data_IF_041279080030
#
_entry.id   IF_041279080030
#
_cell.length_a   1.000
_cell.length_b   1.000
_cell.length_c   1.000
_cell.angle_alpha   90.00
_cell.angle_beta   90.00
_cell.angle_gamma   90.00
#
_symmetry.space_group_name_H-M   'P 1'
#
loop_
_entity.id
_entity.type
_entity.pdbx_description
1 polymer ?
#
# COMPACT_ATOMS: atom_id res chain seq x y z
N UNK A 1 -37.89 -2.40 -10.17
CA UNK A 1 -38.70 -3.61 -10.66
C UNK A 1 -37.33 -5.02 -11.25
N UNK A 2 -37.17 -5.73 -10.51
CA UNK A 2 -37.03 -6.75 -10.86
C UNK A 2 -37.07 -7.67 -12.04
N UNK A 3 -36.06 -8.10 -11.80
CA UNK A 3 -35.93 -9.31 -12.31
C UNK A 3 -35.44 -10.36 -10.70
N UNK A 4 -36.12 -11.18 -10.44
CA UNK A 4 -36.27 -12.20 -9.68
C UNK A 4 -35.66 -13.71 -11.12
N UNK A 5 -34.33 -14.31 -10.51
CA UNK A 5 -34.37 -15.07 -10.96
C UNK A 5 -33.88 -16.27 -9.59
N UNK A 6 -34.84 -16.91 -9.55
CA UNK A 6 -34.82 -18.32 -8.60
C UNK A 6 -34.56 -19.39 -9.27
N UNK A 7 -33.95 -20.25 -9.10
CA UNK A 7 -33.45 -21.46 -9.45
C UNK A 7 -32.96 -22.27 -8.08
N UNK A 8 -33.29 -22.93 -7.28
CA UNK A 8 -33.10 -23.88 -6.03
C UNK A 8 -32.42 -24.89 -6.93
N UNK A 9 -30.40 -25.11 -6.11
CA UNK A 9 -29.91 -26.30 -6.56
C UNK A 9 -28.91 -25.76 -6.71
N UNK A 10 -27.94 -26.41 -5.44
CA UNK A 10 -26.73 -26.81 -5.81
C UNK A 10 -25.64 -26.24 -6.02
N UNK A 11 -25.56 -25.43 -6.37
CA UNK A 11 -24.05 -24.36 -6.47
C UNK A 11 -24.34 -23.42 -4.94
N UNK A 12 -23.09 -24.13 -3.78
CA UNK A 12 -22.65 -22.91 -3.04
C UNK A 12 -21.72 -22.37 -3.52
N UNK A 13 -22.12 -21.18 -4.32
CA UNK A 13 -20.87 -20.24 -4.83
C UNK A 13 -20.28 -19.97 -2.77
N UNK A 14 -19.03 -20.23 -3.38
CA UNK A 14 -18.16 -20.07 -2.10
C UNK A 14 -18.55 -18.96 -1.07
N UNK A 15 -19.03 -18.79 -0.38
CA UNK A 15 -19.23 -17.69 0.82
C UNK A 15 -17.97 -17.15 0.94
N UNK A 16 -16.90 -16.25 0.02
CA UNK A 16 -15.96 -16.02 0.12
C UNK A 16 -15.15 -15.48 1.51
N UNK A 17 -14.79 -16.30 2.24
CA UNK A 17 -14.79 -15.73 3.87
C UNK A 17 -13.93 -14.20 4.01
N UNK A 18 -14.99 -13.20 4.55
CA UNK A 18 -14.42 -12.04 4.65
C UNK A 18 -13.14 -11.42 5.08
N UNK A 19 -12.46 -12.95 5.71
CA UNK A 19 -11.49 -12.64 6.66
C UNK A 19 -10.21 -12.47 5.31
N UNK A 20 -10.56 -14.04 4.30
CA UNK A 20 -9.64 -14.18 3.12
C UNK A 20 -9.59 -13.01 2.22
N UNK A 21 -11.04 -12.01 2.35
CA UNK A 21 -10.79 -10.81 1.31
C UNK A 21 -9.97 -9.99 1.75
N UNK A 22 -9.93 -9.73 3.07
CA UNK A 22 -9.13 -8.76 3.59
C UNK A 22 -7.86 -9.06 3.53
N UNK A 23 -7.12 -10.68 3.76
CA UNK A 23 -6.08 -10.98 4.24
C UNK A 23 -5.36 -10.56 2.34
N UNK A 24 -6.26 -11.07 1.11
CA UNK A 24 -6.16 -11.16 -0.13
C UNK A 24 -6.26 -9.01 -0.73
N UNK A 25 -6.55 -8.49 0.05
CA UNK A 25 -6.17 -6.92 0.06
C UNK A 25 -5.23 -6.69 0.70
N UNK A 26 -4.98 -6.96 1.88
CA UNK A 26 -3.14 -6.42 2.46
C UNK A 26 -2.24 -7.07 0.95
N UNK A 27 -2.72 -8.34 0.48
CA UNK A 27 -1.34 -8.47 -0.32
C UNK A 27 -1.61 -8.21 -1.79
N UNK A 28 -2.23 -7.64 -2.02
CA UNK A 28 -2.35 -6.74 -3.44
C UNK A 28 -1.59 -5.26 -3.01
N UNK A 29 -1.87 -4.77 -2.26
CA UNK A 29 -1.27 -3.51 -1.30
C UNK A 29 -0.19 -3.53 -1.54
N UNK A 30 0.51 -4.66 -0.53
CA UNK A 30 2.07 -5.20 -0.29
C UNK A 30 2.67 -5.45 -1.91
N UNK A 31 2.33 -6.08 -3.24
CA UNK A 31 2.54 -6.31 -4.25
C UNK A 31 2.60 -5.13 -4.91
N UNK A 32 1.43 -4.37 -4.96
CA UNK A 32 1.82 -2.48 -5.41
C UNK A 32 2.94 -2.12 -4.52
N UNK A 33 3.16 -1.86 -3.73
CA UNK A 33 4.21 -1.30 -2.78
C UNK A 33 5.50 -1.40 -3.43
N UNK A 34 5.78 -3.61 -3.71
CA UNK A 34 7.38 -3.08 -4.23
C UNK A 34 7.18 -3.17 -5.74
N UNK A 35 6.19 -2.88 -6.25
CA UNK A 35 6.35 -3.23 -8.06
C UNK A 35 6.89 -1.38 -7.83
N UNK A 36 5.81 -0.32 -7.17
CA UNK A 36 6.35 1.26 -7.11
C UNK A 36 7.34 1.36 -6.44
N UNK A 37 7.75 0.54 -5.82
CA UNK A 37 9.20 0.69 -4.47
C UNK A 37 10.60 0.02 -5.03
N UNK A 38 10.27 -0.87 -6.32
CA UNK A 38 11.68 -1.58 -6.52
C UNK A 38 12.44 -0.58 -7.25
N UNK A 39 12.57 0.59 -8.24
CA UNK A 39 13.27 1.32 -8.62
C UNK A 39 13.75 2.34 -7.40
N UNK A 40 13.17 2.10 -6.30
CA UNK A 40 14.06 3.43 -5.23
C UNK A 40 15.32 3.21 -5.05
N UNK A 41 16.08 2.02 -4.47
CA UNK A 41 17.54 2.30 -4.39
C UNK A 41 18.35 2.69 -5.55
N UNK A 42 18.07 2.65 -6.75
CA UNK A 42 18.77 2.95 -7.89
C UNK A 42 18.64 4.80 -8.53
N UNK A 43 17.40 4.84 -7.76
CA UNK A 43 16.86 6.17 -7.51
C UNK A 43 17.42 6.95 -6.69
N UNK A 44 17.80 6.56 -5.35
CA UNK A 44 18.14 7.11 -4.17
C UNK A 44 19.91 7.11 -4.08
N UNK A 45 20.54 5.88 -5.28
CA UNK A 45 21.52 5.71 -5.36
C UNK A 45 22.29 6.99 -6.69
N UNK A 46 20.98 7.96 -7.05
CA UNK A 46 21.51 8.19 -8.18
C UNK A 46 21.98 8.15 -9.61
N UNK A 47 21.42 6.04 -10.00
CA UNK A 47 21.98 5.84 -10.86
C UNK A 47 20.45 6.03 -12.43
N UNK A 48 19.51 6.90 -12.00
CA UNK A 48 18.33 6.69 -12.76
C UNK A 48 18.56 8.12 -13.03
N UNK A 49 18.42 8.40 -14.60
CA UNK A 49 18.53 9.95 -15.29
C UNK A 49 17.93 10.50 -15.46
N UNK A 50 17.63 11.76 -15.16
CA UNK A 50 16.73 12.82 -15.44
C UNK A 50 16.10 12.67 -13.99
N UNK A 51 16.67 12.26 -13.04
CA UNK A 51 15.82 12.35 -11.86
C UNK A 51 16.84 12.81 -10.83
N UNK A 52 16.66 13.56 -9.98
CA UNK A 52 17.74 14.48 -8.69
C UNK A 52 17.06 14.44 -7.69
N UNK A 53 17.56 14.00 -6.35
CA UNK A 53 16.85 14.38 -5.03
C UNK A 53 17.79 14.45 -4.36
N UNK A 54 17.38 16.00 -3.58
CA UNK A 54 17.92 16.15 -1.92
C UNK A 54 18.28 15.21 -1.82
N UNK A 55 19.18 15.41 -0.54
CA UNK A 55 19.28 14.51 0.81
C UNK A 55 17.80 14.46 1.62
N UNK A 56 17.62 15.64 2.00
CA UNK A 56 16.40 15.48 2.54
C UNK A 56 15.25 14.82 1.83
N UNK A 57 15.00 14.91 0.21
CA UNK A 57 13.95 14.20 -0.36
C UNK A 57 14.43 12.91 -0.28
N UNK A 58 15.85 12.14 -0.48
CA UNK A 58 16.41 11.00 -0.30
C UNK A 58 15.89 10.62 1.02
N UNK A 59 15.69 11.26 2.47
CA UNK A 59 15.63 10.88 3.83
C UNK A 59 14.29 10.56 3.80
N UNK A 60 13.73 11.87 3.30
CA UNK A 60 11.65 11.56 3.38
C UNK A 60 11.14 10.27 2.52
N UNK A 61 11.77 9.91 1.32
CA UNK A 61 11.54 8.78 0.48
C UNK A 61 11.47 7.50 1.44
N UNK A 62 12.85 7.22 2.06
CA UNK A 62 12.93 5.80 2.67
C UNK A 62 12.64 6.26 4.00
N UNK A 63 11.97 7.45 4.43
CA UNK A 63 10.76 7.00 5.59
C UNK A 63 10.02 6.62 5.48
N UNK A 64 8.98 7.58 4.33
CA UNK A 64 7.51 6.99 3.59
C UNK A 64 7.42 5.47 3.43
N UNK A 65 8.78 4.98 2.85
CA UNK A 65 9.30 3.54 2.21
C UNK A 65 8.99 2.68 3.30
N UNK A 66 9.83 2.84 4.26
CA UNK A 66 9.88 2.34 5.61
C UNK A 66 8.34 1.93 6.36
N UNK A 67 7.54 3.01 6.44
CA UNK A 67 6.24 3.39 7.39
C UNK A 67 5.07 2.41 6.65
N UNK A 68 5.39 2.73 5.21
CA UNK A 68 4.52 1.38 4.57
C UNK A 68 5.00 0.36 4.66
N UNK A 69 6.34 -0.20 4.74
CA UNK A 69 6.53 -1.48 4.65
C UNK A 69 6.03 -2.19 6.13
N UNK A 70 6.32 -0.96 7.62
CA UNK A 70 6.05 -1.74 8.62
C UNK A 70 4.33 -1.46 8.63
N UNK A 71 3.50 -0.96 8.46
CA UNK A 71 1.85 -0.91 8.17
C UNK A 71 1.55 -2.34 7.54
N UNK A 72 2.39 -2.70 6.66
CA UNK A 72 2.36 -3.73 5.47
C UNK A 72 2.45 -5.25 6.29
N UNK A 73 3.46 -5.12 6.75
CA UNK A 73 3.72 -6.57 7.12
C UNK A 73 3.27 -6.71 9.01
N UNK A 74 2.81 -5.06 9.37
CA UNK A 74 2.02 -5.43 10.72
C UNK A 74 0.82 -6.48 10.32
N UNK A 75 -0.12 -5.72 9.40
CA UNK A 75 -1.18 -6.36 9.04
C UNK A 75 -0.98 -7.84 8.78
N UNK A 76 0.02 -8.44 7.78
CA UNK A 76 0.94 -9.62 7.42
C UNK A 76 0.46 -10.54 8.66
N UNK A 77 1.39 -9.71 9.40
CA UNK A 77 1.44 -10.95 10.58
C UNK A 77 0.18 -10.56 11.65
N UNK A 78 -0.66 -9.84 11.79
CA UNK A 78 -1.58 -9.98 12.59
C UNK A 78 -2.30 -11.19 11.77
N UNK A 79 -2.72 -10.93 10.71
CA UNK A 79 -2.91 -12.61 9.87
C UNK A 79 -2.47 -13.76 9.96
N UNK A 80 -1.11 -13.56 9.84
CA UNK A 80 -0.57 -14.98 10.37
C UNK A 80 -0.97 -15.44 11.49
N UNK A 81 -0.96 -14.57 12.41
CA UNK A 81 -0.85 -15.01 13.90
C UNK A 81 -2.88 -15.66 14.34
N UNK A 82 -3.01 -15.52 13.22
CA UNK A 82 -4.76 -16.00 13.16
C UNK A 82 -5.47 -14.60 13.62
N UNK A 83 -5.22 -13.28 13.38
CA UNK A 83 -5.79 -12.23 14.57
C UNK A 83 -7.10 -11.75 13.19
N UNK A 84 -8.25 -11.04 13.54
CA UNK A 84 -9.34 -10.75 12.33
C UNK A 84 -8.65 -9.56 12.07
N UNK A 85 -8.52 -9.56 10.68
CA UNK A 85 -8.51 -8.14 10.17
C UNK A 85 -9.98 -7.14 10.10
N UNK A 86 -10.04 -5.53 10.06
CA UNK A 86 -10.79 -5.23 9.89
C UNK A 86 -10.92 -4.31 8.47
N UNK A 87 -12.00 -4.01 7.77
CA UNK A 87 -11.97 -3.08 6.85
C UNK A 87 -11.42 -1.71 6.70
N UNK A 88 -11.48 -1.26 7.81
CA UNK A 88 -10.67 -0.03 8.47
C UNK A 88 -8.94 0.56 8.06
N UNK A 89 -8.74 -1.19 8.35
CA UNK A 89 -7.40 -1.14 8.74
C UNK A 89 -6.90 -1.48 7.18
N UNK A 90 -7.94 -1.95 6.29
CA UNK A 90 -7.23 -2.18 5.10
C UNK A 90 -7.47 -1.18 4.44
N UNK A 91 -8.64 0.03 4.97
CA UNK A 91 -8.70 1.35 4.14
C UNK A 91 -7.63 2.50 4.74
N UNK A 92 -7.30 2.05 5.92
CA UNK A 92 -5.91 2.72 6.34
C UNK A 92 -4.61 2.95 5.38
N UNK A 93 -4.33 1.48 5.45
CA UNK A 93 -3.20 0.80 4.42
C UNK A 93 -3.37 1.06 3.24
N UNK A 94 -4.66 1.13 2.34
CA UNK A 94 -4.61 1.80 0.98
C UNK A 94 -4.10 3.38 0.55
N UNK A 95 -5.27 4.18 2.15
CA UNK A 95 -5.13 5.33 1.90
C UNK A 95 -3.50 5.71 1.78
N UNK A 96 -2.86 4.92 3.46
CA UNK A 96 -0.98 5.12 3.20
C UNK A 96 -0.37 4.84 1.82
N UNK A 97 -0.95 4.02 1.39
CA UNK A 97 -0.38 4.02 -0.17
C UNK A 97 -0.25 4.59 -1.24
N UNK A 98 -1.48 5.18 -1.53
CA UNK A 98 -2.04 5.95 -2.15
C UNK A 98 -0.68 7.30 -2.25
N UNK A 99 -0.87 7.80 -0.57
CA UNK A 99 -0.07 8.61 0.04
C UNK A 99 1.07 8.99 -0.28
N UNK A 100 1.80 7.39 -0.43
CA UNK A 100 2.95 6.88 -0.99
C UNK A 100 3.36 7.07 -1.82
N UNK A 101 2.25 6.57 -3.07
CA UNK A 101 2.69 6.71 -4.66
C UNK A 101 2.89 8.15 -4.52
N UNK A 102 1.92 9.25 -3.98
CA UNK A 102 1.64 10.67 -4.29
C UNK A 102 2.87 11.23 -4.25
N UNK A 103 3.60 10.81 -2.99
CA UNK A 103 4.69 11.52 -2.15
C UNK A 103 5.88 11.17 -3.62
N UNK A 104 5.86 9.85 -3.55
CA UNK A 104 7.41 9.28 -4.87
C UNK A 104 7.08 9.90 -5.94
N UNK A 105 6.32 9.84 -6.71
CA UNK A 105 5.65 10.50 -8.14
C UNK A 105 6.30 12.35 -8.07
N UNK A 106 5.85 12.92 -7.05
CA UNK A 106 6.23 14.05 -6.07
C UNK A 106 7.88 13.65 -6.47
N UNK A 107 8.60 13.55 -5.85
CA UNK A 107 9.87 13.59 -5.36
C UNK A 107 10.86 13.16 -7.01
N UNK A 108 10.27 12.07 -7.26
CA UNK A 108 11.03 12.10 -8.53
C UNK A 108 10.54 12.81 -9.33
N UNK A 109 9.53 13.86 -10.08
CA UNK A 109 9.73 15.00 -10.61
C UNK A 109 9.88 16.29 -9.98
N UNK A 110 10.74 16.35 -8.58
CA UNK A 110 11.04 17.61 -8.04
C UNK A 110 10.71 18.35 -7.31
N UNK A 111 9.47 17.92 -6.87
CA UNK A 111 8.59 18.24 -5.77
C UNK A 111 8.55 17.53 -4.51
N UNK A 112 7.95 18.30 -3.58
CA UNK A 112 8.09 17.44 -1.85
C UNK A 112 6.76 17.39 -1.54
N UNK A 113 5.46 16.77 -2.00
CA UNK A 113 4.24 17.05 -1.65
C UNK A 113 3.69 16.46 -0.19
N UNK A 114 2.66 17.75 0.36
CA UNK A 114 2.70 17.41 1.48
C UNK A 114 1.94 15.87 2.23
N UNK A 115 1.72 14.92 0.97
CA UNK A 115 2.10 13.16 1.36
C UNK A 115 2.81 12.70 1.68
N UNK A 116 4.21 13.67 1.41
CA UNK A 116 5.24 12.82 2.13
C UNK A 116 5.46 12.80 3.72
N UNK A 117 5.37 14.00 4.36
CA UNK A 117 5.26 14.31 5.55
C UNK A 117 4.18 13.44 6.43
N UNK A 118 3.10 13.43 5.50
CA UNK A 118 1.69 12.96 6.59
C UNK A 118 2.54 11.46 6.52
N UNK A 119 2.61 10.49 5.72
CA UNK A 119 3.57 9.88 5.79
C UNK A 119 4.89 9.09 6.85
N UNK A 120 5.65 9.99 6.34
CA UNK A 120 6.75 9.80 7.01
C UNK A 120 6.61 10.30 7.99
N UNK A 121 6.04 10.92 8.68
CA UNK A 121 5.60 10.95 10.46
C UNK A 121 6.07 12.40 10.70
N UNK A 122 6.53 13.24 11.77
CA UNK A 122 6.96 14.12 12.41
C UNK A 122 9.07 13.65 12.84
N UNK A 123 9.45 14.53 12.30
CA UNK A 123 11.31 14.18 12.98
C UNK A 123 10.98 14.38 14.29
#
# INVERSE_FOLDING_TARGET
MLLLIGLAGGLSACAADPQAQLRQGVYVVDSAYHTLANPMPDVLAGKVPGITLTDDQKTLAKRSSQTMLNEITALEKSAENGSSLTQAALTALQTDFFSFETCWTGLKSGTTPDACTALAGSN
#
